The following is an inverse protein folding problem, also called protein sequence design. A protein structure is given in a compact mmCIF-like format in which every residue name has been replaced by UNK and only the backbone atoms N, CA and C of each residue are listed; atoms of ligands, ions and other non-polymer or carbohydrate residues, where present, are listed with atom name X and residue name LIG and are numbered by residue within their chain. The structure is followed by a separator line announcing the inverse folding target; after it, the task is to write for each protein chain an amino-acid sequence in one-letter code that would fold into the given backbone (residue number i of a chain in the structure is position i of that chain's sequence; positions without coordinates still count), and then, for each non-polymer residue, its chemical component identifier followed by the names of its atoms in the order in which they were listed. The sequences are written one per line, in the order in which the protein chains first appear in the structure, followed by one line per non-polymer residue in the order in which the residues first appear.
data_IF_545069903711
#
_entry.id   IF_545069903711
#
_cell.length_a   1.000
_cell.length_b   1.000
_cell.length_c   1.000
_cell.angle_alpha   90.00
_cell.angle_beta   90.00
_cell.angle_gamma   90.00
#
_symmetry.space_group_name_H-M   'P 1'
#
loop_
_entity.id
_entity.type
_entity.pdbx_description
1 polymer ?
#
# COMPACT_ATOMS: atom_id res chain seq x y z
N UNK A 1 22.52 -21.99 26.69
CA UNK A 1 23.66 -21.68 25.82
C UNK A 1 23.95 -20.36 25.70
N UNK A 2 25.58 -20.06 26.10
CA UNK A 2 25.49 -18.47 26.29
C UNK A 2 25.27 -18.12 24.59
N UNK A 3 24.49 -16.82 24.22
CA UNK A 3 24.24 -16.05 22.92
C UNK A 3 25.78 -15.98 22.56
N UNK A 4 26.08 -16.28 21.38
CA UNK A 4 27.47 -15.61 20.44
C UNK A 4 26.40 -14.64 20.49
N UNK A 5 28.03 -14.03 20.19
CA UNK A 5 28.22 -12.05 20.17
C UNK A 5 28.04 -12.37 18.61
N UNK A 6 27.19 -11.54 18.25
CA UNK A 6 26.34 -11.01 16.63
C UNK A 6 26.51 -9.62 16.72
N UNK A 7 26.21 -9.23 15.36
CA UNK A 7 26.04 -7.67 15.44
C UNK A 7 25.32 -8.04 14.22
N UNK A 8 24.10 -7.07 14.57
CA UNK A 8 22.82 -6.74 13.89
C UNK A 8 22.65 -5.41 13.72
N UNK A 9 22.13 -5.11 12.55
CA UNK A 9 21.66 -3.77 11.91
C UNK A 9 20.48 -4.00 11.35
N UNK A 10 19.96 -2.25 11.94
CA UNK A 10 18.22 -2.49 10.48
C UNK A 10 17.95 -0.75 10.44
N UNK A 11 17.01 -0.67 9.22
CA UNK A 11 17.18 0.60 8.82
C UNK A 11 15.50 1.08 8.75
N UNK A 12 15.17 2.32 8.75
CA UNK A 12 13.95 3.00 8.86
C UNK A 12 13.98 3.94 7.83
N UNK A 13 12.87 4.50 7.04
CA UNK A 13 12.54 5.59 6.19
C UNK A 13 11.50 6.53 6.63
N UNK A 14 11.27 7.74 6.52
CA UNK A 14 10.69 8.31 6.77
C UNK A 14 9.19 8.13 5.70
N UNK A 15 7.67 9.01 6.80
CA UNK A 15 6.55 9.16 5.59
C UNK A 15 7.16 9.85 4.53
N UNK A 16 8.01 10.51 4.46
CA UNK A 16 8.68 11.52 2.53
C UNK A 16 9.27 10.43 1.84
N UNK A 17 10.15 9.16 2.26
CA UNK A 17 10.44 8.38 1.10
C UNK A 17 9.48 7.79 0.04
N UNK A 18 10.14 7.99 -0.99
CA UNK A 18 9.48 8.15 -2.05
C UNK A 18 8.25 6.35 -1.87
N UNK A 19 8.71 5.46 -1.62
CA UNK A 19 8.78 4.38 -1.17
C UNK A 19 7.60 4.45 -0.44
N UNK A 20 8.14 5.10 0.80
CA UNK A 20 6.89 5.48 1.69
C UNK A 20 5.50 5.77 1.44
N UNK A 21 5.76 6.66 0.44
CA UNK A 21 4.57 7.84 -0.19
C UNK A 21 3.49 6.91 -1.23
N UNK A 22 4.57 6.10 -1.75
CA UNK A 22 3.65 4.76 -2.28
C UNK A 22 2.98 3.83 -1.81
N UNK A 23 3.42 3.56 -0.72
CA UNK A 23 2.93 2.27 0.24
C UNK A 23 1.77 3.22 0.71
N UNK A 24 1.76 4.24 1.54
CA UNK A 24 0.70 5.14 1.81
C UNK A 24 -0.84 5.48 0.72
N UNK A 25 -0.10 5.34 -0.55
CA UNK A 25 -1.16 5.38 -1.76
C UNK A 25 -1.77 4.36 -1.74
N UNK A 26 -0.99 3.52 -2.10
CA UNK A 26 -1.63 2.23 -2.20
C UNK A 26 -2.48 1.74 -1.15
N UNK A 27 -2.22 1.85 0.24
CA UNK A 27 -3.00 1.40 1.59
C UNK A 27 -4.74 2.67 1.24
N UNK A 28 -4.59 3.93 1.47
CA UNK A 28 -5.60 4.99 1.39
C UNK A 28 -6.33 4.30 -0.03
N UNK A 29 -5.78 3.63 -0.54
CA UNK A 29 -7.05 3.15 -1.98
C UNK A 29 -7.71 1.74 -1.59
N UNK A 30 -6.53 0.84 -0.63
CA UNK A 30 -7.08 -0.10 0.10
C UNK A 30 -8.60 0.14 0.78
N UNK A 31 -8.08 1.13 1.70
CA UNK A 31 -8.51 1.29 2.80
C UNK A 31 -10.37 2.43 2.34
N UNK A 32 -10.21 2.47 1.14
CA UNK A 32 -11.82 2.90 0.47
C UNK A 32 -12.47 1.81 0.15
N UNK A 33 -11.60 1.05 -0.45
CA UNK A 33 -12.40 -0.09 -1.09
C UNK A 33 -13.02 -0.93 0.70
N UNK A 34 -12.18 -1.02 0.84
CA UNK A 34 -12.56 -2.04 2.53
C UNK A 34 -13.80 -1.14 3.37
N UNK A 35 -13.57 0.13 3.13
CA UNK A 35 -14.83 0.68 4.06
C UNK A 35 -16.00 0.70 3.02
N UNK A 36 -16.23 0.42 2.25
CA UNK A 36 -17.39 0.26 1.19
C UNK A 36 -17.94 -1.67 1.89
N UNK A 37 -16.42 -2.34 1.66
CA UNK A 37 -17.02 -3.87 1.31
C UNK A 37 -15.97 -4.44 2.17
N UNK A 38 -15.96 -4.85 2.87
CA UNK A 38 -15.15 -5.58 4.09
C UNK A 38 -14.28 -6.80 3.51
N UNK A 39 -14.78 -7.05 2.98
CA UNK A 39 -14.29 -8.36 1.80
C UNK A 39 -13.58 -8.23 0.46
N UNK A 40 -12.99 -6.58 0.24
CA UNK A 40 -13.11 -6.04 -1.06
C UNK A 40 -11.22 -6.77 -1.14
N UNK A 41 -11.66 -7.21 -2.61
CA UNK A 41 -9.94 -7.49 -3.33
C UNK A 41 -9.17 -6.39 -4.18
N UNK A 42 -7.87 -5.86 -2.87
CA UNK A 42 -7.19 -5.05 -3.63
C UNK A 42 -5.87 -5.04 -3.79
N UNK A 43 -5.36 -5.36 -4.60
CA UNK A 43 -3.99 -5.70 -5.23
C UNK A 43 -3.45 -3.96 -6.21
N UNK A 44 -3.69 -2.79 -5.32
CA UNK A 44 -3.22 -1.62 -6.18
C UNK A 44 -1.62 -1.23 -5.58
N UNK A 45 -1.09 -1.13 -6.62
CA UNK A 45 0.17 -0.70 -6.99
C UNK A 45 0.63 0.63 -7.48
N UNK A 46 1.74 1.28 -6.67
CA UNK A 46 1.64 2.75 -6.69
C UNK A 46 2.93 3.21 -6.72
N UNK A 47 3.36 3.51 -8.44
CA UNK A 47 4.67 4.03 -9.13
C UNK A 47 4.65 5.70 -9.30
N UNK A 48 5.36 6.14 -7.91
CA UNK A 48 6.47 7.58 -7.96
C UNK A 48 7.14 7.83 -8.85
N UNK A 49 7.41 9.08 -9.48
CA UNK A 49 8.42 9.52 -10.15
C UNK A 49 7.97 11.05 -10.40
N UNK A 50 9.51 11.57 -11.13
CA UNK A 50 9.26 13.37 -10.75
C UNK A 50 7.95 13.70 -11.63
N UNK A 51 7.09 14.90 -11.01
CA UNK A 51 5.88 14.74 -10.93
C UNK A 51 4.88 13.95 -11.73
N UNK A 52 5.48 12.54 -11.16
CA UNK A 52 3.90 11.75 -11.57
C UNK A 52 4.01 11.06 -11.27
N UNK A 53 2.47 10.09 -10.37
CA UNK A 53 2.15 9.09 -9.71
C UNK A 53 1.61 8.23 -10.31
N UNK A 54 1.34 7.38 -10.81
CA UNK A 54 0.63 6.11 -11.41
C UNK A 54 0.26 5.23 -10.67
N UNK A 55 -1.42 5.12 -10.21
CA UNK A 55 -1.57 3.73 -9.84
C UNK A 55 -2.13 2.73 -10.91
N UNK A 56 -1.92 1.44 -10.21
CA UNK A 56 -2.12 0.31 -11.20
C UNK A 56 -2.48 -1.23 -10.38
N UNK A 57 -3.23 -1.93 -11.45
CA UNK A 57 -3.05 -3.31 -10.50
C UNK A 57 -4.83 -3.54 -10.91
N UNK A 58 -5.39 -4.71 -9.80
CA UNK A 58 -6.97 -5.01 -9.84
C UNK A 58 -7.60 -4.71 -8.59
N UNK A 59 -8.69 -4.44 -8.97
CA UNK A 59 -9.59 -4.42 -7.65
C UNK A 59 -11.19 -5.32 -8.17
N UNK A 60 -11.34 -5.88 -6.85
CA UNK A 60 -12.69 -6.75 -6.95
C UNK A 60 -13.68 -6.52 -6.16
N UNK A 61 -14.48 -5.88 -6.40
CA UNK A 61 -16.14 -5.76 -5.42
C UNK A 61 -17.19 -6.89 -5.66
N UNK A 62 -17.78 -6.97 -4.72
CA UNK A 62 -19.39 -8.25 -4.81
C UNK A 62 -20.28 -7.75 -5.91
N UNK A 63 -20.74 -5.99 -5.67
CA UNK A 63 -21.58 -5.28 -7.03
C UNK A 63 -20.23 -4.19 -7.13
N UNK A 64 -20.29 -4.24 -8.75
CA UNK A 64 -19.65 -2.75 -9.26
C UNK A 64 -20.05 -2.09 -9.61
N UNK A 65 -20.96 -1.82 -9.28
CA UNK A 65 -21.84 -0.46 -9.11
C UNK A 65 -21.52 0.61 -7.53
N UNK A 66 -21.06 -0.15 -6.73
CA UNK A 66 -21.25 0.52 -5.14
C UNK A 66 -20.05 1.82 -6.02
N UNK A 67 -19.12 1.93 -6.86
CA UNK A 67 -18.01 3.28 -6.80
C UNK A 67 -18.83 3.67 -7.92
N UNK A 68 -19.66 3.78 -8.62
CA UNK A 68 -20.62 4.49 -10.01
C UNK A 68 -21.42 5.42 -9.73
N UNK A 69 -21.76 6.12 -8.50
CA UNK A 69 -22.09 7.23 -8.49
C UNK A 69 -21.00 8.73 -8.40
#
# INVERSE_FOLDING_TARGET
MSRSNFTFTSESVSEGHPDKVCDRISDAVLDAFISEEPEARVACETFATTNRVVIGGEVGLSDKNILKE
#
